data_IF_215721437359
#
_entry.id   IF_215721437359
#
_cell.length_a   1.000
_cell.length_b   1.000
_cell.length_c   1.000
_cell.angle_alpha   90.00
_cell.angle_beta   90.00
_cell.angle_gamma   90.00
#
_symmetry.space_group_name_H-M   'P 1'
#
loop_
_entity.id
_entity.type
_entity.pdbx_description
1 polymer ?
#
# COMPACT_ATOMS: atom_id res chain seq x y z
N UNK A 1 -9.79 -23.02 -1.03
CA UNK A 1 -9.76 -21.30 -1.26
C UNK A 1 -11.39 -21.30 -0.69
N UNK A 2 -11.83 -20.19 -0.22
CA UNK A 2 -13.00 -19.98 -0.19
C UNK A 2 -14.62 -20.17 -0.61
N UNK A 3 -14.20 -19.57 -1.93
CA UNK A 3 -14.93 -19.31 -3.06
C UNK A 3 -15.45 -17.99 -3.01
N UNK A 4 -14.89 -17.03 -2.48
CA UNK A 4 -15.19 -15.57 -2.39
C UNK A 4 -14.75 -14.63 -3.58
N UNK A 5 -16.26 -14.14 -4.16
CA UNK A 5 -15.59 -13.26 -5.51
C UNK A 5 -16.13 -11.67 -5.40
N UNK A 6 -16.50 -11.26 -4.45
CA UNK A 6 -16.67 -9.88 -4.20
C UNK A 6 -16.13 -9.21 -2.63
N UNK A 7 -15.46 -8.32 -2.22
CA UNK A 7 -14.71 -7.86 -1.43
C UNK A 7 -15.43 -6.26 -1.68
N UNK A 8 -16.15 -5.48 -0.15
CA UNK A 8 -16.08 -4.48 -0.28
C UNK A 8 -15.59 -3.89 1.24
N UNK A 9 -14.69 -2.33 1.20
CA UNK A 9 -14.37 -2.23 2.52
C UNK A 9 -13.78 -0.98 2.65
N UNK A 10 -13.65 0.29 4.04
CA UNK A 10 -13.42 1.56 4.09
C UNK A 10 -12.15 1.29 4.12
N UNK A 11 -11.50 0.01 4.55
CA UNK A 11 -10.02 -0.17 4.91
C UNK A 11 -9.28 0.87 4.47
N UNK A 12 -9.32 0.56 3.01
CA UNK A 12 -7.91 1.29 2.09
C UNK A 12 -7.75 2.53 2.64
N UNK A 13 -9.10 3.62 2.39
CA UNK A 13 -9.48 4.86 2.12
C UNK A 13 -9.24 5.44 3.97
N UNK A 14 -9.44 4.97 4.97
CA UNK A 14 -9.92 4.83 6.23
C UNK A 14 -8.41 4.91 6.54
N UNK A 15 -7.52 3.89 6.44
CA UNK A 15 -6.12 3.64 7.01
C UNK A 15 -5.08 5.00 6.25
N UNK A 16 -5.20 5.19 4.99
CA UNK A 16 -4.73 6.19 4.56
C UNK A 16 -5.09 7.92 5.12
N UNK A 17 -6.13 7.89 5.09
CA UNK A 17 -6.43 9.30 5.71
C UNK A 17 -5.64 9.55 7.17
N UNK A 18 -5.59 7.93 8.15
CA UNK A 18 -5.06 7.93 9.17
C UNK A 18 -3.34 7.49 9.51
N UNK A 19 -3.12 7.70 8.33
CA UNK A 19 -1.13 7.66 8.11
C UNK A 19 -1.29 6.42 7.83
N UNK A 20 -1.59 4.99 7.96
CA UNK A 20 -1.47 3.53 7.64
C UNK A 20 -1.77 3.72 5.86
N UNK A 21 -0.37 2.96 5.40
CA UNK A 21 -0.19 2.34 4.04
C UNK A 21 0.25 1.22 3.85
N UNK A 22 -0.56 0.99 2.70
CA UNK A 22 0.24 -0.71 2.45
C UNK A 22 0.65 -0.50 1.62
N UNK A 23 1.89 -1.42 1.32
CA UNK A 23 3.37 -1.64 0.59
C UNK A 23 3.40 -3.45 0.14
N UNK A 24 4.02 -3.83 -1.13
CA UNK A 24 4.01 -5.15 -1.24
C UNK A 24 5.43 -5.79 0.13
N UNK A 25 5.69 -4.80 0.70
CA UNK A 25 6.62 -5.47 1.80
C UNK A 25 5.68 -5.34 3.53
N UNK A 26 5.31 -5.03 3.49
CA UNK A 26 3.68 -4.61 4.69
C UNK A 26 3.44 -3.35 4.57
N UNK A 27 2.74 -2.94 5.95
CA UNK A 27 2.22 -1.89 5.76
C UNK A 27 3.41 -0.44 6.88
N UNK A 28 3.27 0.42 6.26
CA UNK A 28 4.18 1.54 6.88
C UNK A 28 3.11 2.81 7.58
N UNK A 29 3.56 3.54 8.23
CA UNK A 29 2.85 4.71 9.21
C UNK A 29 4.15 5.79 8.98
N UNK A 30 3.03 6.59 8.07
CA UNK A 30 3.48 7.43 7.24
C UNK A 30 4.23 8.88 8.11
N UNK A 31 3.65 8.85 9.31
CA UNK A 31 3.62 9.70 10.26
C UNK A 31 5.50 9.06 11.08
N UNK A 32 5.65 8.13 11.41
CA UNK A 32 6.91 7.92 11.75
C UNK A 32 8.27 8.51 11.48
N UNK A 33 9.02 9.25 11.82
CA UNK A 33 9.90 9.86 12.00
C UNK A 33 11.28 9.82 11.29
N UNK A 34 11.31 7.92 11.19
CA UNK A 34 12.22 7.50 10.35
C UNK A 34 11.96 8.08 8.73
N UNK A 35 10.63 8.47 8.52
CA UNK A 35 10.16 9.04 7.02
C UNK A 35 10.87 10.28 6.84
N UNK A 36 11.59 10.90 7.53
CA UNK A 36 11.05 12.35 7.73
C UNK A 36 12.30 13.21 6.45
N UNK A 37 13.19 12.53 6.37
CA UNK A 37 14.05 12.54 5.13
C UNK A 37 14.52 11.21 4.03
N UNK A 38 13.25 10.52 4.14
CA UNK A 38 13.23 9.26 3.24
C UNK A 38 13.12 9.80 1.58
N UNK A 39 13.66 10.10 0.88
CA UNK A 39 13.26 10.58 -0.35
C UNK A 39 13.07 9.10 -1.40
N UNK A 40 12.72 8.02 -0.59
CA UNK A 40 12.23 7.03 -1.41
C UNK A 40 10.84 7.23 -1.69
N UNK A 41 9.87 6.66 -3.11
CA UNK A 41 8.49 6.40 -2.85
C UNK A 41 8.20 5.33 -1.65
N UNK A 42 6.70 5.49 -1.46
CA UNK A 42 6.01 4.64 -0.35
C UNK A 42 6.36 3.45 -0.90
N UNK A 43 6.27 2.76 -1.98
CA UNK A 43 6.54 1.25 -2.64
C UNK A 43 7.53 1.50 -4.02
N UNK A 44 8.68 0.59 -3.79
CA UNK A 44 9.12 0.47 -5.51
C UNK A 44 8.40 0.11 -6.44
N UNK A 45 7.69 -1.13 -5.73
CA UNK A 45 7.10 -1.63 -6.84
C UNK A 45 5.37 -1.36 -6.89
N UNK A 46 5.20 -0.31 -6.51
CA UNK A 46 3.96 0.39 -7.21
C UNK A 46 4.38 1.64 -8.13
N UNK A 47 3.20 1.30 -9.09
CA UNK A 47 3.21 2.00 -10.25
C UNK A 47 2.22 3.13 -10.27
N UNK A 48 1.77 3.86 -8.99
CA UNK A 48 0.27 4.43 -8.67
C UNK A 48 1.15 6.04 -9.01
N UNK A 49 -0.05 7.43 -9.32
CA UNK A 49 0.63 8.44 -9.56
C UNK A 49 1.38 9.28 -8.06
N UNK A 50 1.43 8.46 -6.83
CA UNK A 50 1.62 8.52 -5.62
C UNK A 50 3.35 8.13 -5.69
N UNK A 51 3.28 6.94 -6.14
CA UNK A 51 4.65 6.60 -5.95
C UNK A 51 6.10 6.92 -6.80
N UNK A 52 4.83 7.26 -8.17
CA UNK A 52 5.83 8.16 -9.30
C UNK A 52 5.90 9.36 -8.98
N UNK A 53 5.51 10.17 -8.37
CA UNK A 53 5.68 11.51 -8.23
C UNK A 53 6.26 12.20 -6.70
N UNK A 54 6.16 11.69 -5.66
CA UNK A 54 6.30 11.54 -4.41
C UNK A 54 7.05 11.18 -3.44
N UNK A 55 7.81 11.38 -2.39
CA UNK A 55 9.03 10.90 -1.91
C UNK A 55 7.84 10.73 -0.41
N UNK A 56 8.55 9.34 0.24
CA UNK A 56 7.99 9.05 2.33
C UNK A 56 7.96 10.34 2.42
N UNK A 57 9.29 11.34 2.85
CA UNK A 57 9.74 12.58 3.42
C UNK A 57 8.58 13.68 3.18
N UNK A 58 8.17 13.73 1.70
CA UNK A 58 6.97 14.83 1.12
C UNK A 58 5.85 14.29 1.65
N UNK A 59 5.73 13.36 1.60
CA UNK A 59 3.96 13.08 2.12
C UNK A 59 3.87 12.93 3.02
N UNK A 60 4.97 12.67 4.26
CA UNK A 60 4.57 12.97 5.77
C UNK A 60 4.63 14.57 6.06
N UNK A 61 5.63 14.90 5.39
CA UNK A 61 5.69 16.23 5.52
C UNK A 61 4.03 16.75 5.60
N UNK A 62 3.30 16.81 4.38
CA UNK A 62 1.82 17.15 3.98
C UNK A 62 0.74 16.57 4.90
N UNK A 63 1.29 15.12 5.56
CA UNK A 63 0.37 14.72 6.32
C UNK A 63 0.67 15.30 8.20
N UNK A 64 1.38 15.70 8.41
CA UNK A 64 2.02 16.23 9.70
C UNK A 64 1.78 17.56 9.17
N UNK A 65 1.83 18.65 8.30
CA UNK A 65 1.14 19.89 8.00
C UNK A 65 -0.75 19.73 7.99
N UNK A 66 -1.49 18.65 7.75
CA UNK A 66 -2.53 18.11 7.56
C UNK A 66 -3.10 18.89 6.74
N UNK A 67 -2.71 18.74 5.46
CA UNK A 67 -2.51 19.32 4.39
C UNK A 67 -3.57 18.21 3.15
N UNK A 68 -4.65 18.45 3.10
CA UNK A 68 -4.97 17.88 2.02
C UNK A 68 -5.35 16.97 1.47
N UNK A 69 -4.12 17.43 0.22
CA UNK A 69 -3.09 16.93 -0.63
C UNK A 69 -2.29 15.50 0.02
N UNK A 70 -2.32 15.31 1.11
CA UNK A 70 -1.25 14.05 1.97
C UNK A 70 -2.47 13.35 1.97
N UNK A 71 -3.99 13.43 2.52
CA UNK A 71 -4.70 12.51 2.38
C UNK A 71 -5.18 12.03 1.36
N UNK A 72 -5.32 12.57 0.23
CA UNK A 72 -5.78 12.56 -1.02
C UNK A 72 -4.58 11.21 -2.00
N UNK A 73 -3.54 11.78 -2.10
CA UNK A 73 -2.02 10.69 -2.36
C UNK A 73 -2.34 9.82 -1.78
N UNK A 74 -2.16 9.58 0.02
CA UNK A 74 -2.01 8.12 0.33
C UNK A 74 -3.51 7.37 -0.06
N UNK A 75 -4.53 8.16 -0.06
CA UNK A 75 -5.75 7.04 -0.50
C UNK A 75 -5.62 6.66 -1.90
N UNK A 76 -5.03 7.23 -2.81
CA UNK A 76 -5.20 7.10 -4.15
C UNK A 76 -4.35 6.14 -3.77
N UNK A 77 -2.79 6.10 -3.50
CA UNK A 77 -1.61 4.96 -3.24
C UNK A 77 -2.16 3.66 -3.00
N UNK A 78 -3.14 3.49 -1.40
CA UNK A 78 -3.67 2.47 -0.80
C UNK A 78 -4.97 1.73 -1.97
N UNK A 79 -5.62 2.56 -2.76
CA UNK A 79 -6.66 2.38 -3.71
C UNK A 79 -6.06 1.56 -4.30
N UNK A 80 -4.97 2.35 -5.36
CA UNK A 80 -4.25 1.08 -5.73
C UNK A 80 -3.46 0.19 -5.69
N UNK A 81 -3.35 -0.26 -4.13
CA UNK A 81 -2.38 -1.30 -4.14
C UNK A 81 -3.78 -2.40 -3.99
N UNK A 82 -5.01 -1.66 -3.48
CA UNK A 82 -5.95 -2.86 -3.57
C UNK A 82 -6.38 -3.35 -4.91
N UNK A 83 -6.45 -2.54 -5.74
CA UNK A 83 -6.52 -3.10 -7.15
C UNK A 83 -5.52 -4.07 -7.62
N UNK A 84 -4.35 -3.36 -7.58
CA UNK A 84 -3.77 -4.74 -8.37
C UNK A 84 -2.91 -5.87 -7.21
N UNK A 85 -3.35 -6.35 -6.29
CA UNK A 85 -3.55 -7.07 -5.16
C UNK A 85 -5.10 -8.23 -5.75
N UNK A 86 -5.74 -7.68 -5.53
CA UNK A 86 -7.23 -8.10 -6.59
C UNK A 86 -6.92 -8.48 -8.21
N UNK A 87 -6.20 -7.89 -8.60
CA UNK A 87 -5.32 -8.19 -10.12
C UNK A 87 -4.54 -9.24 -10.49
N UNK A 88 -3.26 -9.86 -9.40
CA UNK A 88 -2.96 -10.27 -8.96
C UNK A 88 -3.25 -11.91 -8.50
N UNK A 89 -4.02 -11.49 -7.49
CA UNK A 89 -4.99 -12.85 -7.27
C UNK A 89 -5.88 -13.39 -8.43
N UNK A 90 -6.73 -12.92 -9.26
CA UNK A 90 -7.48 -13.04 -10.60
C UNK A 90 -6.32 -14.14 -11.34
N UNK A 91 -5.06 -13.27 -11.62
CA UNK A 91 -3.78 -13.89 -12.63
C UNK A 91 -3.54 -15.10 -11.79
N UNK A 92 -3.56 -15.53 -10.44
CA UNK A 92 -3.30 -16.51 -9.89
C UNK A 92 -4.03 -18.07 -10.03
N UNK A 93 -5.12 -17.08 -10.19
CA UNK A 93 -5.76 -18.22 -10.33
C UNK A 93 -6.12 -18.71 -11.36
N UNK A 94 -6.41 -17.83 -12.78
CA UNK A 94 -6.24 -18.54 -13.82
C UNK A 94 -5.00 -19.26 -14.12
N UNK A 95 -3.50 -19.08 -13.57
CA UNK A 95 -2.65 -19.52 -13.74
C UNK A 95 -2.62 -20.81 -12.94
N UNK A 96 -3.56 -21.27 -12.44
CA UNK A 96 -3.78 -22.21 -11.30
C UNK A 96 -2.35 -22.72 -10.43
N UNK A 97 -1.86 -21.34 -10.09
CA UNK A 97 -0.68 -21.03 -8.87
C UNK A 97 -0.83 -20.20 -7.56
N UNK A 98 -2.35 -20.16 -6.95
CA UNK A 98 -2.98 -19.35 -5.77
C UNK A 98 -2.23 -19.99 -4.52
N UNK A 99 -1.91 -21.33 -4.34
CA UNK A 99 -1.13 -21.43 -3.69
C UNK A 99 0.17 -21.09 -3.21
N UNK A 100 1.10 -20.73 -4.18
CA UNK A 100 2.47 -20.40 -4.41
C UNK A 100 2.37 -18.87 -4.12
N UNK A 101 1.14 -18.02 -4.66
CA UNK A 101 0.70 -17.10 -4.68
C UNK A 101 1.01 -16.69 -3.04
N UNK A 102 -0.23 -17.07 -2.48
CA UNK A 102 -0.58 -16.90 -0.95
C UNK A 102 0.99 -17.29 -0.19
N UNK A 103 1.87 -17.92 -0.66
CA UNK A 103 3.53 -18.35 -0.15
C UNK A 103 4.04 -17.04 -0.09
N UNK A 104 4.55 -16.59 -1.31
CA UNK A 104 4.69 -15.66 -1.37
C UNK A 104 4.49 -14.28 -1.13
N UNK A 105 2.83 -14.26 -1.30
CA UNK A 105 2.53 -12.95 -0.35
C UNK A 105 2.73 -12.76 1.06
N UNK A 106 2.70 -13.76 1.43
CA UNK A 106 2.62 -13.65 3.04
C UNK A 106 3.82 -13.76 3.52
N UNK A 107 5.07 -14.55 2.60
CA UNK A 107 6.58 -13.94 3.08
C UNK A 107 6.76 -12.33 2.58
N UNK A 108 6.70 -12.02 1.89
CA UNK A 108 6.71 -10.61 1.57
C UNK A 108 6.27 -9.65 2.86
N UNK A 109 4.95 -10.07 3.22
CA UNK A 109 4.49 -9.33 4.49
C UNK A 109 5.03 -8.62 5.80
N UNK A 110 6.76 -10.00 5.93
CA UNK A 110 7.33 -9.82 6.78
C UNK A 110 7.92 -8.78 6.67
N UNK A 111 8.03 -7.68 6.05
CA UNK A 111 9.28 -6.58 5.67
C UNK A 111 9.47 -6.04 7.15
N UNK A 112 10.82 -5.15 6.48
CA UNK A 112 10.64 -4.20 8.35
C UNK A 112 10.00 -2.57 8.39
N UNK A 113 9.31 -2.74 7.26
CA UNK A 113 8.41 -2.01 7.15
C UNK A 113 7.15 -1.51 8.20
N UNK A 114 6.84 -2.73 8.91
CA UNK A 114 5.77 -2.92 9.95
C UNK A 114 5.33 -2.23 11.33
N UNK A 115 6.49 -0.85 11.65
CA UNK A 115 6.52 0.44 12.74
C UNK A 115 6.21 1.58 11.85
#
# INVERSE_FOLDING_TARGET
ILGVDMFDCVMPTRNARNGTLFTSRGRLTIKNARFAEDKRPLDASCGCYTCRGFSRAYLRHLFMSRELLGYRLNTIHNLHYYATLMEDVRRAVREQRMEQFRKEFYENQTGPEQG
#
